data_IF_989457622278
#
_entry.id   IF_989457622278
#
_cell.length_a   1.000
_cell.length_b   1.000
_cell.length_c   1.000
_cell.angle_alpha   90.00
_cell.angle_beta   90.00
_cell.angle_gamma   90.00
#
_symmetry.space_group_name_H-M   'P 1'
#
loop_
_entity.id
_entity.type
_entity.pdbx_description
1 polymer ?
#
# COMPACT_ATOMS: atom_id res chain seq x y z
N UNK A 1 23.94 19.61 1.16
CA UNK A 1 23.04 20.13 0.93
C UNK A 1 22.26 20.72 1.80
N UNK A 2 21.55 21.75 2.88
CA UNK A 2 21.26 22.38 4.17
C UNK A 2 19.84 22.09 3.98
N UNK A 3 19.32 21.18 4.87
CA UNK A 3 17.96 20.19 5.19
C UNK A 3 17.36 21.21 6.31
N UNK A 4 16.62 21.64 5.99
CA UNK A 4 15.56 22.12 6.64
C UNK A 4 14.63 21.21 8.12
N UNK A 5 15.51 20.95 8.86
CA UNK A 5 15.25 20.22 10.27
C UNK A 5 14.41 21.07 10.93
N UNK A 6 13.54 20.93 10.42
CA UNK A 6 12.42 21.70 11.78
C UNK A 6 11.22 20.98 11.71
N UNK A 7 10.45 20.65 12.87
CA UNK A 7 9.14 19.80 12.94
C UNK A 7 8.12 20.44 12.25
N UNK A 8 7.15 19.92 11.24
CA UNK A 8 5.82 20.70 10.88
C UNK A 8 5.23 21.64 11.89
N UNK A 9 5.02 22.85 11.84
CA UNK A 9 4.38 23.68 12.30
C UNK A 9 2.87 23.51 13.06
N UNK A 10 3.18 23.83 13.99
CA UNK A 10 1.15 23.63 14.31
C UNK A 10 0.55 24.25 13.44
N UNK A 11 0.52 25.53 12.60
CA UNK A 11 -0.60 25.59 11.91
C UNK A 11 -0.74 24.58 10.74
N UNK A 12 0.24 24.22 10.21
CA UNK A 12 0.60 23.38 9.24
C UNK A 12 -0.66 22.12 9.74
N UNK A 13 0.13 21.22 10.90
CA UNK A 13 -1.03 20.33 11.37
C UNK A 13 -2.03 20.87 11.51
N UNK A 14 -2.37 21.80 12.24
CA UNK A 14 -3.80 22.15 12.21
C UNK A 14 -4.79 22.25 10.79
N UNK A 15 -4.40 22.47 9.81
CA UNK A 15 -4.86 23.05 8.82
C UNK A 15 -5.11 21.24 7.66
N UNK A 16 -3.99 20.67 7.77
CA UNK A 16 -3.89 19.48 7.57
C UNK A 16 -5.13 18.61 8.14
N UNK A 17 -5.27 18.72 9.31
CA UNK A 17 -6.30 18.08 9.95
C UNK A 17 -7.52 18.57 9.69
N UNK A 18 -7.73 19.63 9.71
CA UNK A 18 -9.32 20.40 9.13
C UNK A 18 -9.64 19.88 7.51
N UNK A 19 -8.55 19.72 6.35
CA UNK A 19 -7.96 19.18 5.18
C UNK A 19 -9.16 17.70 5.45
N UNK A 20 -8.05 16.83 6.17
CA UNK A 20 -8.66 15.83 6.53
C UNK A 20 -9.91 15.10 6.93
N UNK A 21 -10.64 15.68 7.77
CA UNK A 21 -11.96 15.69 8.33
C UNK A 21 -12.43 16.01 7.02
N UNK A 22 -12.32 17.49 6.42
CA UNK A 22 -13.25 17.52 5.15
C UNK A 22 -13.30 16.80 3.73
N UNK A 23 -12.14 16.28 3.68
CA UNK A 23 -12.08 14.96 2.38
C UNK A 23 -13.12 13.65 2.53
N UNK A 24 -12.83 13.49 3.83
CA UNK A 24 -13.04 12.07 4.89
C UNK A 24 -14.67 12.19 4.77
N UNK A 25 -15.50 13.40 4.86
CA UNK A 25 -16.89 13.83 5.00
C UNK A 25 -17.25 13.97 3.30
N UNK A 26 -16.34 14.78 2.33
CA UNK A 26 -17.19 14.57 1.08
C UNK A 26 -17.05 12.85 0.33
N UNK A 27 -16.25 12.38 0.39
CA UNK A 27 -16.21 11.24 -0.15
C UNK A 27 -16.32 9.50 1.26
N UNK A 28 -17.36 10.23 2.25
CA UNK A 28 -17.84 8.97 2.80
C UNK A 28 -19.69 8.68 1.43
N UNK A 29 -19.20 7.27 1.77
CA UNK A 29 -20.26 6.51 1.29
C UNK A 29 -20.81 5.75 2.18
N UNK A 30 -22.16 5.57 2.53
CA UNK A 30 -22.94 5.15 3.40
C UNK A 30 -24.36 4.32 3.16
N UNK A 31 -24.81 3.09 3.49
CA UNK A 31 -26.04 2.95 2.56
C UNK A 31 -26.17 1.30 3.23
N UNK A 32 -27.20 0.56 2.59
CA UNK A 32 -27.26 -0.48 3.00
C UNK A 32 -26.83 -1.63 1.38
N UNK A 33 -26.52 -2.80 1.72
CA UNK A 33 -26.35 -3.54 0.42
C UNK A 33 -27.27 -4.18 0.29
N UNK A 34 -28.32 -4.79 -0.67
CA UNK A 34 -29.26 -5.54 -0.26
C UNK A 34 -28.80 -7.05 -1.12
N UNK A 35 -27.55 -6.89 -1.66
CA UNK A 35 -26.91 -8.69 -2.12
C UNK A 35 -26.34 -9.14 -1.24
N UNK A 36 -26.23 -8.69 -0.04
CA UNK A 36 -25.55 -9.13 1.00
C UNK A 36 -25.75 -8.87 2.27
N UNK A 37 -27.38 -7.94 2.43
CA UNK A 37 -28.11 -7.90 3.69
C UNK A 37 -26.95 -6.88 4.79
N UNK A 38 -26.47 -6.22 3.84
CA UNK A 38 -25.38 -5.57 5.21
C UNK A 38 -25.22 -3.84 5.02
N UNK A 39 -25.12 -3.16 6.31
CA UNK A 39 -24.82 -1.47 5.91
C UNK A 39 -23.20 -1.46 5.60
N UNK A 40 -23.48 -0.58 5.08
CA UNK A 40 -21.71 -0.23 4.76
C UNK A 40 -21.79 1.26 5.17
N UNK A 41 -20.58 1.86 5.51
CA UNK A 41 -20.49 2.96 5.98
C UNK A 41 -18.52 3.05 5.66
N UNK A 42 -17.96 4.13 4.77
CA UNK A 42 -17.08 3.77 4.47
C UNK A 42 -16.62 5.15 3.41
N UNK A 43 -15.43 5.37 3.47
CA UNK A 43 -14.63 6.42 2.61
C UNK A 43 -14.00 5.83 1.35
N UNK A 44 -14.44 6.57 -0.06
CA UNK A 44 -13.84 6.02 -0.70
C UNK A 44 -12.86 6.79 -1.50
N UNK A 45 -11.36 6.63 -2.08
CA UNK A 45 -10.29 7.36 -2.89
C UNK A 45 -11.06 8.46 -3.24
N UNK A 46 -12.06 8.95 -3.69
CA UNK A 46 -12.60 10.01 -4.68
C UNK A 46 -13.64 9.33 -5.10
N UNK A 47 -14.93 10.49 -4.55
CA UNK A 47 -16.02 10.45 -5.19
C UNK A 47 -16.38 10.51 -6.96
N UNK A 48 -15.30 10.79 -7.55
CA UNK A 48 -15.58 11.40 -8.75
C UNK A 48 -14.61 9.74 -9.85
N UNK A 49 -13.44 9.54 -9.01
CA UNK A 49 -12.95 8.60 -10.03
C UNK A 49 -13.07 7.59 -9.93
N UNK A 50 -13.08 7.33 -8.12
CA UNK A 50 -12.77 5.97 -7.37
C UNK A 50 -14.14 5.65 -6.48
N UNK A 51 -15.10 5.24 -6.58
CA UNK A 51 -16.54 5.80 -5.40
C UNK A 51 -16.55 4.16 -4.75
N UNK A 52 -15.80 3.32 -4.41
CA UNK A 52 -15.78 2.10 -4.05
C UNK A 52 -15.25 1.72 -3.12
N UNK A 53 -14.87 0.68 -2.48
CA UNK A 53 -14.22 0.57 -0.90
C UNK A 53 -12.85 -0.31 -1.25
N UNK A 54 -11.94 0.53 -1.19
CA UNK A 54 -10.53 0.10 -1.60
C UNK A 54 -9.65 -0.85 -0.23
N UNK A 55 -8.87 -2.00 -0.32
CA UNK A 55 -8.60 -2.41 0.94
C UNK A 55 -7.50 -1.75 1.60
N UNK A 56 -6.35 -1.39 0.80
CA UNK A 56 -5.29 -0.82 1.25
C UNK A 56 -5.69 1.10 1.44
N UNK A 57 -6.63 1.62 0.64
CA UNK A 57 -7.11 2.86 0.78
C UNK A 57 -7.82 2.61 2.08
N UNK A 58 -8.47 2.10 2.58
CA UNK A 58 -9.66 1.84 3.52
C UNK A 58 -8.77 1.63 4.86
N UNK A 59 -7.25 1.19 5.06
CA UNK A 59 -6.43 0.98 5.66
C UNK A 59 -5.76 2.44 5.84
N UNK A 60 -5.26 3.16 4.86
CA UNK A 60 -4.79 4.40 5.41
C UNK A 60 -5.62 5.48 5.76
N UNK A 61 -6.99 5.19 5.25
CA UNK A 61 -8.44 5.95 5.13
C UNK A 61 -8.58 5.83 7.40
N UNK A 62 -8.55 4.65 7.33
CA UNK A 62 -8.53 4.22 8.57
C UNK A 62 -7.31 5.02 9.81
N UNK A 63 -6.18 4.73 9.32
CA UNK A 63 -5.28 5.83 9.80
C UNK A 63 -5.36 7.03 10.03
N UNK A 64 -5.82 7.96 9.02
CA UNK A 64 -5.62 9.03 8.85
C UNK A 64 -6.87 9.53 9.41
N UNK A 65 -8.29 9.08 9.57
CA UNK A 65 -9.44 9.24 10.42
C UNK A 65 -9.26 8.60 11.60
N UNK A 66 -7.80 8.35 12.43
CA UNK A 66 -8.29 7.96 13.93
C UNK A 66 -7.36 9.14 14.81
N UNK A 67 -7.15 10.18 13.48
CA UNK A 67 -6.82 11.89 14.14
C UNK A 67 -7.76 12.99 14.07
N UNK A 68 -8.88 12.23 13.68
CA UNK A 68 -9.79 13.51 13.52
C UNK A 68 -11.41 12.50 14.15
N UNK A 69 -11.68 11.47 13.72
CA UNK A 69 -13.36 11.00 13.95
C UNK A 69 -12.87 9.13 14.15
N UNK A 70 -12.76 9.44 15.50
CA UNK A 70 -12.80 7.64 15.64
C UNK A 70 -13.61 6.52 15.68
N UNK A 71 -15.11 7.09 15.46
CA UNK A 71 -16.09 6.92 14.77
C UNK A 71 -16.22 6.33 13.85
N UNK A 72 -15.87 7.33 12.52
CA UNK A 72 -15.57 6.89 11.27
C UNK A 72 -14.67 6.38 10.72
N UNK A 73 -13.51 5.86 11.60
CA UNK A 73 -11.99 5.09 11.98
C UNK A 73 -12.48 3.32 11.99
N UNK A 74 -13.26 3.85 12.82
CA UNK A 74 -14.09 2.21 13.26
C UNK A 74 -14.80 1.57 12.19
N UNK A 75 -15.59 2.95 11.50
CA UNK A 75 -16.98 2.43 10.51
C UNK A 75 -16.11 2.12 9.50
N UNK A 76 -15.00 2.45 8.92
CA UNK A 76 -14.15 2.34 7.74
C UNK A 76 -13.71 0.58 7.70
N UNK A 77 -13.00 -0.02 9.06
CA UNK A 77 -12.27 -0.52 9.30
C UNK A 77 -13.39 -2.25 9.20
N UNK A 78 -14.94 -1.31 10.33
CA UNK A 78 -15.70 -2.26 10.69
C UNK A 78 -16.62 -2.94 8.83
N UNK A 79 -16.76 -2.14 8.34
CA UNK A 79 -17.22 -2.16 6.75
C UNK A 79 -16.24 -2.99 5.65
N UNK A 80 -14.89 -2.66 5.64
CA UNK A 80 -13.96 -3.54 5.18
C UNK A 80 -13.63 -4.77 5.74
N UNK A 81 -14.05 -4.88 7.12
CA UNK A 81 -14.42 -6.72 7.43
C UNK A 81 -15.43 -7.31 7.03
N UNK A 82 -16.50 -6.60 6.89
CA UNK A 82 -17.88 -6.90 6.10
C UNK A 82 -17.73 -7.94 4.41
N UNK A 83 -16.71 -7.42 3.94
CA UNK A 83 -16.28 -7.73 2.39
C UNK A 83 -15.73 -9.78 2.74
N UNK A 84 -15.22 -9.85 4.25
CA UNK A 84 -14.46 -11.23 4.52
C UNK A 84 -14.90 -12.18 3.68
N UNK A 85 -14.27 -13.04 2.85
CA UNK A 85 -14.73 -14.34 2.56
C UNK A 85 -14.85 -15.42 3.33
N UNK A 86 -15.47 -16.44 3.33
CA UNK A 86 -15.49 -17.96 4.15
C UNK A 86 -14.13 -18.18 4.73
N UNK A 87 -12.83 -18.03 3.55
CA UNK A 87 -11.75 -18.80 3.27
C UNK A 87 -10.73 -17.58 3.97
N UNK A 88 -11.15 -16.77 4.57
CA UNK A 88 -10.71 -15.44 5.41
C UNK A 88 -9.68 -14.44 4.37
N UNK A 89 -10.07 -14.52 2.78
CA UNK A 89 -9.53 -13.48 1.68
C UNK A 89 -10.66 -12.27 2.05
N UNK A 90 -10.03 -11.56 1.67
CA UNK A 90 -10.30 -10.04 1.75
C UNK A 90 -10.16 -9.29 0.57
N UNK A 91 -11.28 -9.00 -0.61
CA UNK A 91 -11.21 -8.69 -1.66
C UNK A 91 -10.36 -7.08 -1.89
N UNK A 92 -9.49 -7.00 -2.98
CA UNK A 92 -9.01 -5.32 -3.16
C UNK A 92 -10.30 -4.49 -2.88
N UNK A 93 -11.34 -5.04 -3.57
CA UNK A 93 -12.31 -3.77 -4.26
C UNK A 93 -13.57 -4.18 -3.56
N UNK A 94 -14.63 -3.29 -2.53
CA UNK A 94 -16.25 -4.06 -2.26
C UNK A 94 -16.49 -2.76 -3.13
N UNK A 95 -17.63 -3.16 -4.37
CA UNK A 95 -18.75 -2.30 -4.73
C UNK A 95 -19.97 -2.68 -4.30
N UNK A 96 -19.79 -2.12 -3.17
CA UNK A 96 -21.53 -2.35 -1.80
C UNK A 96 -22.51 -1.24 -2.98
N UNK A 97 -22.03 -0.27 -3.49
CA UNK A 97 -22.55 0.25 -4.25
C UNK A 97 -23.60 -0.02 -5.76
N UNK A 98 -22.70 -1.16 -6.52
CA UNK A 98 -22.35 -1.44 -7.54
C UNK A 98 -23.68 -1.16 -8.91
N UNK A 99 -24.85 -1.37 -8.65
CA UNK A 99 -25.76 -1.28 -9.23
C UNK A 99 -26.13 0.58 -10.03
N UNK A 100 -25.73 1.30 -8.68
CA UNK A 100 -25.25 3.01 -9.13
C UNK A 100 -24.01 3.03 -10.35
N UNK A 101 -23.10 2.51 -10.46
CA UNK A 101 -22.26 3.03 -10.78
C UNK A 101 -21.35 1.44 -12.45
N UNK A 102 -22.43 0.88 -12.65
CA UNK A 102 -22.25 0.20 -14.03
C UNK A 102 -21.68 0.38 -14.56
N UNK A 103 -21.36 1.54 -15.79
CA UNK A 103 -20.68 1.99 -16.36
C UNK A 103 -19.56 2.58 -16.06
N UNK A 104 -18.86 2.78 -15.22
CA UNK A 104 -17.75 3.21 -14.74
C UNK A 104 -17.10 2.05 -14.23
N UNK A 105 -17.46 0.83 -13.88
CA UNK A 105 -17.03 -0.48 -13.20
C UNK A 105 -16.77 -0.95 -14.73
N UNK A 106 -17.57 -0.92 -15.85
CA UNK A 106 -16.89 -1.48 -16.96
C UNK A 106 -15.81 -1.01 -17.25
N UNK A 107 -15.30 0.51 -17.38
CA UNK A 107 -14.14 0.82 -17.38
C UNK A 107 -12.98 0.65 -16.69
N UNK A 108 -13.02 -0.15 -16.03
CA UNK A 108 -11.55 -0.38 -15.00
C UNK A 108 -11.23 -2.07 -15.29
N UNK A 109 -9.84 -2.52 -15.21
CA UNK A 109 -9.07 -3.38 -15.43
C UNK A 109 -9.20 -3.94 -13.99
N UNK A 110 -10.23 -4.36 -14.05
CA UNK A 110 -10.50 -5.41 -12.53
C UNK A 110 -11.28 -6.86 -12.83
N UNK A 111 -10.47 -7.39 -11.66
CA UNK A 111 -11.32 -9.26 -11.89
C UNK A 111 -12.06 -8.91 -10.91
N UNK A 112 -13.02 -9.95 -11.42
CA UNK A 112 -14.31 -10.00 -10.38
C UNK A 112 -13.74 -11.65 -9.76
N UNK A 113 -14.56 -11.91 -8.18
CA UNK A 113 -14.91 -13.13 -8.02
C UNK A 113 -16.26 -13.44 -7.61
N UNK A 114 -17.14 -12.30 -7.80
CA UNK A 114 -18.36 -12.07 -8.18
C UNK A 114 -18.95 -11.39 -7.98
N UNK A 115 -20.25 -10.72 -8.98
CA UNK A 115 -20.54 -9.15 -9.39
C UNK A 115 -20.40 -8.05 -8.23
N UNK A 116 -19.86 -8.10 -7.10
CA UNK A 116 -19.78 -7.07 -6.39
C UNK A 116 -18.63 -7.45 -4.79
N UNK A 117 -17.24 -8.30 -5.44
CA UNK A 117 -16.10 -8.43 -5.29
C UNK A 117 -15.33 -9.00 -6.23
N UNK A 118 -14.23 -8.10 -5.91
CA UNK A 118 -12.61 -8.42 -6.95
C UNK A 118 -12.37 -9.41 -6.22
N UNK A 119 -11.49 -10.33 -6.86
CA UNK A 119 -10.29 -11.45 -6.45
C UNK A 119 -9.28 -11.47 -6.76
N UNK A 120 -8.44 -9.92 -6.53
CA UNK A 120 -7.23 -9.60 -6.25
C UNK A 120 -7.19 -9.55 -4.67
N UNK A 121 -6.36 -9.64 -4.05
CA UNK A 121 -5.70 -8.56 -2.44
C UNK A 121 -5.02 -7.50 -2.90
N UNK A 122 -4.84 -6.67 -2.28
CA UNK A 122 -3.62 -5.67 -1.98
C UNK A 122 -2.83 -5.74 -0.78
N UNK A 123 -1.64 -4.83 -0.63
CA UNK A 123 -0.99 -5.11 0.65
C UNK A 123 -0.93 -4.97 2.07
N UNK A 124 -0.53 -5.86 2.72
CA UNK A 124 -1.56 -5.85 3.89
C UNK A 124 -1.00 -5.21 4.65
N UNK A 125 -2.15 -3.82 4.85
CA UNK A 125 -1.63 -3.00 5.87
C UNK A 125 -2.99 -3.01 6.97
N UNK A 126 -3.60 -3.91 7.01
CA UNK A 126 -4.83 -3.70 8.09
C UNK A 126 -4.81 -4.03 9.31
N UNK A 127 -3.35 -4.49 9.47
CA UNK A 127 -2.92 -5.12 11.31
C UNK A 127 -2.69 -3.25 12.03
N UNK A 128 -1.72 -3.16 11.34
CA UNK A 128 -1.59 -1.17 11.28
C UNK A 128 -2.77 -0.43 11.53
N UNK A 129 -3.40 -0.45 10.92
CA UNK A 129 -4.86 0.77 10.77
C UNK A 129 -5.49 -0.03 11.94
N UNK A 130 -5.83 -1.22 12.31
CA UNK A 130 -6.51 -1.90 13.33
C UNK A 130 -5.71 -1.30 14.63
N UNK A 131 -4.27 -1.43 14.69
CA UNK A 131 -3.59 -0.74 15.82
C UNK A 131 -3.56 0.93 15.87
N UNK A 132 -3.91 1.56 14.84
CA UNK A 132 -3.68 2.91 15.22
C UNK A 132 -4.90 3.56 15.39
N UNK A 133 -6.00 2.72 14.95
CA UNK A 133 -7.68 3.25 15.38
C UNK A 133 -7.77 3.08 17.27
N UNK A 134 -7.45 1.56 16.87
CA UNK A 134 -7.32 1.13 18.95
C UNK A 134 -6.57 1.76 19.72
N UNK A 135 -5.05 2.17 19.09
CA UNK A 135 -4.35 3.16 20.27
C UNK A 135 -4.77 4.35 20.68
N UNK A 136 -6.12 5.05 19.96
CA UNK A 136 -6.70 6.04 19.63
C UNK A 136 -7.79 6.42 20.19
N UNK A 137 -8.92 5.22 20.02
CA UNK A 137 -10.12 4.90 20.62
C UNK A 137 -10.07 3.99 21.78
N UNK A 138 -11.33 3.08 21.56
CA UNK A 138 -11.55 2.09 22.85
C UNK A 138 -10.25 1.05 22.63
N UNK A 139 -9.39 0.92 22.46
CA UNK A 139 -8.18 0.08 22.73
C UNK A 139 -8.43 -1.42 22.69
N UNK A 140 -8.11 -2.32 23.83
CA UNK A 140 -8.85 -3.69 23.80
C UNK A 140 -9.65 -4.38 23.18
N UNK A 141 -11.03 -3.35 23.67
CA UNK A 141 -12.45 -3.56 23.25
C UNK A 141 -12.47 -3.74 21.79
N UNK A 142 -11.83 -2.63 20.93
CA UNK A 142 -11.97 -2.67 19.72
C UNK A 142 -11.69 -3.92 19.01
N UNK A 143 -9.93 -4.11 19.35
CA UNK A 143 -9.21 -5.24 19.20
C UNK A 143 -9.94 -6.50 19.24
N UNK A 144 -10.48 -7.03 20.51
CA UNK A 144 -11.45 -7.71 20.35
C UNK A 144 -12.39 -8.16 19.44
N UNK A 145 -13.05 -6.99 18.90
CA UNK A 145 -14.07 -7.02 18.11
C UNK A 145 -13.65 -7.71 16.97
N UNK A 146 -12.26 -6.87 16.36
CA UNK A 146 -11.73 -6.91 14.65
C UNK A 146 -11.10 -8.17 15.23
N UNK A 147 -10.10 -8.43 15.48
CA UNK A 147 -9.05 -9.11 15.61
C UNK A 147 -9.64 -10.59 14.56
N UNK A 148 -10.60 -11.30 15.30
CA UNK A 148 -10.72 -12.69 14.68
C UNK A 148 -10.51 -12.51 13.16
N UNK A 149 -11.38 -11.57 12.96
CA UNK A 149 -11.53 -11.69 11.58
C UNK A 149 -10.07 -10.96 10.54
N UNK A 150 -9.38 -10.26 11.18
CA UNK A 150 -8.18 -9.74 10.84
C UNK A 150 -6.70 -10.91 10.77
N UNK A 151 -7.16 -12.29 11.97
CA UNK A 151 -6.54 -13.27 12.09
C UNK A 151 -6.70 -14.02 10.82
N UNK A 152 -7.92 -14.32 10.74
CA UNK A 152 -8.42 -15.09 9.26
C UNK A 152 -8.14 -14.61 7.43
N UNK A 153 -7.93 -13.20 7.67
CA UNK A 153 -6.71 -12.84 6.48
C UNK A 153 -5.37 -13.11 6.45
N UNK A 154 -4.72 -12.63 7.37
CA UNK A 154 -3.54 -13.39 7.61
C UNK A 154 -2.78 -15.08 7.42
N UNK A 155 -3.77 -15.74 7.82
CA UNK A 155 -4.01 -16.65 7.71
C UNK A 155 -4.28 -17.65 6.51
N UNK A 156 -5.09 -16.58 5.65
CA UNK A 156 -5.22 -17.17 4.41
C UNK A 156 -4.07 -16.24 3.49
N UNK A 157 -3.27 -15.17 3.72
CA UNK A 157 -1.92 -15.19 3.17
C UNK A 157 -0.98 -15.91 3.23
N UNK A 158 -0.79 -16.45 4.73
CA UNK A 158 -0.14 -17.51 4.84
C UNK A 158 -0.23 -18.90 4.02
N UNK A 159 -1.58 -19.41 4.10
CA UNK A 159 -1.74 -20.75 4.07
C UNK A 159 -1.72 -20.86 1.70
N UNK A 160 -2.27 -19.69 1.54
CA UNK A 160 -2.80 -19.58 0.03
C UNK A 160 -1.39 -18.74 -0.86
N UNK A 161 -1.36 -17.90 -0.32
CA UNK A 161 -0.38 -17.02 -1.13
C UNK A 161 1.50 -17.23 -0.67
N UNK A 162 1.53 -17.96 0.26
CA UNK A 162 3.23 -18.59 0.49
C UNK A 162 2.96 -19.85 0.20
N UNK A 163 3.41 -20.33 -1.34
CA UNK A 163 3.48 -21.57 -1.84
C UNK A 163 4.75 -22.24 -1.98
N UNK A 164 5.71 -21.69 -1.34
CA UNK A 164 6.64 -22.34 -1.13
C UNK A 164 7.09 -22.35 0.12
N UNK A 165 6.33 -21.96 1.12
CA UNK A 165 6.40 -22.11 2.44
C UNK A 165 8.04 -21.60 2.89
N UNK A 166 8.47 -20.33 2.29
CA UNK A 166 9.76 -19.34 2.68
C UNK A 166 9.11 -18.36 4.05
N UNK A 167 8.06 -18.29 4.11
CA UNK A 167 7.14 -17.21 4.50
C UNK A 167 6.79 -16.29 3.75
N UNK A 168 7.59 -15.57 2.86
CA UNK A 168 6.82 -14.18 1.91
C UNK A 168 5.59 -14.76 0.94
N UNK A 169 4.76 -13.80 0.55
CA UNK A 169 3.75 -13.66 0.06
C UNK A 169 4.04 -13.36 -1.38
N UNK A 170 3.78 -14.21 -2.08
CA UNK A 170 3.52 -14.18 -4.06
C UNK A 170 2.17 -13.80 -4.38
N UNK A 171 2.37 -12.46 -4.74
CA UNK A 171 0.94 -12.05 -5.47
C UNK A 171 1.49 -12.62 -6.89
N UNK A 172 0.40 -12.41 -7.81
CA UNK A 172 -0.21 -13.57 -8.94
C UNK A 172 -0.56 -12.28 -9.86
N UNK A 173 -0.62 -11.04 -9.93
CA UNK A 173 -1.01 -10.36 -10.86
C UNK A 173 -0.78 -8.90 -10.20
N UNK A 174 -0.02 -7.74 -11.36
CA UNK A 174 0.47 -6.69 -10.75
C UNK A 174 -0.53 -5.59 -10.04
N UNK A 175 -1.73 -5.58 -10.06
CA UNK A 175 -2.52 -4.83 -9.75
C UNK A 175 -2.58 -5.20 -8.13
N UNK A 176 -2.36 -6.28 -7.39
CA UNK A 176 -2.55 -6.84 -6.00
C UNK A 176 -1.11 -6.14 -5.76
N UNK A 177 -0.41 -5.47 -6.16
CA UNK A 177 0.99 -4.68 -5.67
C UNK A 177 0.19 -3.06 -5.30
N UNK A 178 -0.79 -2.64 -5.81
CA UNK A 178 -1.05 -1.20 -5.57
C UNK A 178 -0.49 -0.51 -6.75
N UNK A 179 0.78 -0.85 -7.13
CA UNK A 179 1.41 -0.02 -8.27
C UNK A 179 1.87 -0.74 -10.02
N UNK A 180 0.19 -0.77 -10.22
CA UNK A 180 0.11 -1.64 -11.40
C UNK A 180 0.33 -1.08 -12.62
N UNK A 181 1.14 0.22 -12.87
CA UNK A 181 1.81 0.42 -14.29
C UNK A 181 3.32 0.64 -14.08
N UNK A 182 3.66 -0.07 -12.80
CA UNK A 182 5.27 -0.26 -12.31
C UNK A 182 6.21 -0.66 -13.58
N UNK A 183 7.35 -0.24 -13.62
CA UNK A 183 8.63 -0.45 -14.63
C UNK A 183 9.06 -2.05 -14.58
N UNK A 184 8.61 -2.35 -12.85
CA UNK A 184 8.87 -3.54 -12.38
C UNK A 184 8.70 -4.60 -13.07
N UNK A 185 7.16 -4.42 -13.69
CA UNK A 185 6.52 -5.28 -14.07
C UNK A 185 6.53 -5.86 -15.71
N UNK A 186 7.81 -4.50 -16.38
CA UNK A 186 7.55 -4.34 -18.13
C UNK A 186 8.03 -5.98 -18.22
N UNK A 187 9.06 -6.51 -18.02
CA UNK A 187 9.81 -7.77 -18.28
C UNK A 187 8.94 -8.91 -18.60
N UNK A 188 8.02 -9.32 -17.23
CA UNK A 188 6.96 -9.90 -17.35
C UNK A 188 5.79 -9.86 -18.36
N UNK A 189 5.74 -9.11 -18.23
CA UNK A 189 4.36 -8.09 -19.18
C UNK A 189 4.63 -8.32 -20.88
N UNK A 190 6.11 -7.84 -21.04
CA UNK A 190 6.51 -7.43 -22.05
C UNK A 190 6.15 -6.31 -22.87
N UNK A 191 6.20 -5.72 -21.60
CA UNK A 191 6.16 -3.78 -22.37
C UNK A 191 7.80 -3.39 -22.52
N UNK A 192 7.39 -2.55 -24.07
CA UNK A 192 8.79 -2.04 -24.77
C UNK A 192 8.15 -0.62 -24.79
N UNK A 193 7.52 -0.13 -24.58
CA UNK A 193 6.84 1.25 -25.04
C UNK A 193 6.08 1.80 -23.75
N UNK A 194 5.71 3.34 -24.09
CA UNK A 194 4.93 3.92 -23.27
C UNK A 194 3.45 4.26 -23.51
N UNK A 195 3.05 3.23 -23.97
CA UNK A 195 1.73 3.20 -24.84
C UNK A 195 1.00 2.54 -23.55
N UNK A 196 -0.03 2.74 -23.32
CA UNK A 196 -1.39 2.21 -22.38
C UNK A 196 -1.67 0.66 -23.10
N UNK A 197 -2.09 0.91 -24.45
CA UNK A 197 -2.33 -0.67 -24.91
C UNK A 197 -1.54 -1.67 -24.68
N UNK A 198 -0.11 -1.36 -24.91
CA UNK A 198 1.07 -2.15 -24.54
C UNK A 198 0.78 -2.87 -22.74
N UNK A 199 0.64 -1.77 -22.05
CA UNK A 199 0.08 -2.66 -20.69
C UNK A 199 -0.95 -3.88 -20.75
N UNK A 200 -2.01 -2.73 -21.50
CA UNK A 200 -3.77 -3.83 -21.39
C UNK A 200 -3.35 -5.23 -21.98
N UNK A 201 -2.97 -5.04 -23.39
CA UNK A 201 -1.86 -6.09 -23.79
C UNK A 201 -1.14 -7.54 -22.98
N UNK A 202 -0.70 -6.50 -22.15
CA UNK A 202 0.44 -7.18 -21.08
C UNK A 202 0.00 -7.76 -20.12
N UNK A 203 -1.13 -7.31 -19.43
CA UNK A 203 -2.40 -7.44 -18.24
C UNK A 203 -2.94 -9.03 -18.52
N UNK A 204 -3.79 -8.44 -19.90
CA UNK A 204 -4.54 -9.89 -20.10
C UNK A 204 -3.47 -10.75 -20.25
N UNK A 205 -2.35 -10.58 -21.07
CA UNK A 205 -1.26 -12.10 -21.24
C UNK A 205 -1.36 -13.18 -19.72
N UNK A 206 -1.33 -12.31 -18.72
CA UNK A 206 -1.15 -12.79 -17.15
C UNK A 206 -2.72 -13.03 -16.87
N UNK A 207 -3.61 -12.11 -16.70
CA UNK A 207 -4.77 -12.51 -15.70
C UNK A 207 -5.72 -13.18 -16.74
N UNK A 208 -6.19 -13.28 -18.43
CA UNK A 208 -7.00 -14.20 -18.86
C UNK A 208 -7.41 -15.78 -18.76
N UNK A 209 -5.61 -15.77 -18.67
CA UNK A 209 -5.43 -17.39 -18.67
C UNK A 209 -6.20 -17.91 -16.56
N UNK A 210 -5.79 -17.26 -15.84
CA UNK A 210 -6.93 -17.70 -15.13
C UNK A 210 -8.34 -17.95 -14.99
N UNK A 211 -8.93 -17.43 -15.72
CA UNK A 211 -10.73 -17.60 -16.14
C UNK A 211 -11.21 -18.99 -16.39
N UNK A 212 -10.02 -19.31 -16.89
CA UNK A 212 -10.55 -20.53 -16.95
C UNK A 212 -10.63 -21.65 -15.83
N UNK A 213 -10.11 -21.11 -14.60
CA UNK A 213 -9.93 -22.08 -13.00
C UNK A 213 -10.45 -21.52 -12.10
N UNK A 214 -11.70 -20.78 -12.74
CA UNK A 214 -12.16 -19.61 -11.92
C UNK A 214 -11.42 -18.81 -11.30
N UNK A 215 -10.23 -18.29 -11.39
CA UNK A 215 -9.55 -17.86 -10.77
C UNK A 215 -9.34 -17.98 -9.62
N UNK A 216 -9.40 -19.69 -9.04
CA UNK A 216 -8.62 -19.98 -8.12
C UNK A 216 -7.17 -19.89 -7.92
N UNK A 217 -6.82 -19.32 -6.48
CA UNK A 217 -5.38 -18.29 -6.64
C UNK A 217 -4.26 -19.77 -6.22
N UNK A 218 -4.81 -20.88 -5.89
CA UNK A 218 -3.95 -21.49 -6.35
C UNK A 218 -3.25 -22.05 -7.42
N UNK A 219 -4.56 -22.06 -8.05
CA UNK A 219 -4.15 -22.62 -9.93
C UNK A 219 -3.76 -21.41 -10.36
N UNK A 220 -3.62 -20.09 -9.95
CA UNK A 220 -2.94 -18.92 -10.88
C UNK A 220 -1.29 -18.97 -10.31
N UNK A 221 -1.30 -19.69 -8.69
CA UNK A 221 0.34 -19.94 -8.86
C UNK A 221 0.99 -20.84 -9.30
N UNK A 222 0.09 -21.97 -9.73
CA UNK A 222 0.12 -22.94 -10.46
C UNK A 222 0.68 -22.77 -11.87
N UNK A 223 -0.09 -22.21 -12.66
CA UNK A 223 0.54 -21.44 -14.07
C UNK A 223 1.30 -20.91 -14.37
N UNK A 224 1.59 -20.01 -12.98
CA UNK A 224 3.05 -19.52 -12.97
C UNK A 224 3.16 -18.18 -13.92
N UNK A 225 2.15 -17.61 -14.28
CA UNK A 225 2.54 -16.37 -15.21
C UNK A 225 2.93 -15.21 -14.32
N UNK A 226 2.47 -14.89 -13.47
CA UNK A 226 2.65 -13.93 -12.17
C UNK A 226 3.19 -14.80 -11.29
N UNK A 227 3.92 -14.78 -10.11
CA UNK A 227 4.17 -15.54 -9.10
C UNK A 227 5.40 -14.67 -8.37
N UNK A 228 5.27 -13.59 -7.73
CA UNK A 228 5.95 -12.57 -7.60
C UNK A 228 5.82 -12.41 -5.74
N UNK A 229 7.17 -12.29 -5.47
CA UNK A 229 7.43 -12.09 -4.22
C UNK A 229 8.00 -10.59 -3.71
N UNK A 230 6.91 -9.69 -3.59
CA UNK A 230 7.12 -8.21 -4.01
C UNK A 230 7.83 -7.61 -2.86
N UNK A 231 8.98 -6.92 -3.13
CA UNK A 231 9.73 -6.67 -1.90
C UNK A 231 8.72 -4.80 -0.97
N UNK A 232 7.32 -4.32 -1.53
CA UNK A 232 6.76 -3.59 -1.09
C UNK A 232 5.53 -4.22 0.31
N UNK A 233 5.03 -5.37 -0.81
CA UNK A 233 4.06 -5.82 -0.49
C UNK A 233 4.63 -6.78 0.80
N UNK A 234 6.07 -7.26 0.87
CA UNK A 234 6.61 -8.84 1.81
C UNK A 234 6.92 -7.69 2.77
N UNK A 235 7.67 -6.49 2.93
CA UNK A 235 7.80 -5.65 4.23
C UNK A 235 6.62 -5.42 4.78
N UNK A 236 5.44 -5.21 3.87
CA UNK A 236 4.37 -4.33 4.55
C UNK A 236 3.47 -5.63 5.74
N UNK A 237 3.63 -6.60 4.77
CA UNK A 237 3.55 -8.28 5.58
C UNK A 237 4.09 -8.28 6.88
N UNK A 238 5.38 -8.36 6.78
CA UNK A 238 6.16 -8.46 7.57
C UNK A 238 5.87 -7.28 8.60
N UNK A 239 6.10 -6.40 8.55
CA UNK A 239 5.92 -5.35 9.66
C UNK A 239 4.12 -5.51 10.15
N UNK A 240 3.30 -6.10 9.80
CA UNK A 240 1.96 -6.66 10.19
C UNK A 240 1.82 -7.44 10.84
N UNK A 241 2.65 -8.76 10.25
CA UNK A 241 2.86 -9.66 11.49
C UNK A 241 3.46 -9.35 13.14
N UNK A 242 4.74 -8.04 12.52
CA UNK A 242 4.65 -7.45 14.17
C UNK A 242 4.17 -6.80 14.60
N UNK A 243 3.12 -6.31 14.22
CA UNK A 243 1.80 -5.71 14.65
C UNK A 243 0.71 -6.83 15.17
N UNK A 244 0.86 -7.55 14.82
CA UNK A 244 -0.38 -8.44 14.89
C UNK A 244 0.44 -9.59 16.20
N UNK A 245 1.35 -9.62 16.14
CA UNK A 245 2.03 -10.41 17.58
C UNK A 245 1.70 -9.15 18.96
N UNK A 246 1.79 -7.73 18.54
CA UNK A 246 1.57 -6.78 19.95
C UNK A 246 0.11 -6.95 19.64
N UNK A 247 -1.12 -6.67 18.70
CA UNK A 247 -1.94 -7.21 18.78
C UNK A 247 -2.91 -8.21 19.50
N UNK A 248 -1.94 -9.18 19.13
CA UNK A 248 -2.66 -10.49 20.08
C UNK A 248 -2.04 -10.55 21.84
N UNK A 249 -0.98 -9.81 22.14
CA UNK A 249 -0.14 -9.69 23.14
C UNK A 249 -1.30 -8.67 24.08
N UNK A 250 -1.90 -7.73 23.21
CA UNK A 250 -2.91 -6.83 24.09
C UNK A 250 -4.05 -7.57 24.32
N UNK A 251 -4.44 -8.42 23.97
CA UNK A 251 -5.75 -9.24 24.04
C UNK A 251 -5.31 -10.46 25.23
N UNK A 252 -4.37 -11.13 25.50
CA UNK A 252 -3.42 -12.38 26.04
C UNK A 252 -3.63 -13.32 25.39
N UNK A 253 -3.45 -13.01 24.20
CA UNK A 253 -3.09 -14.09 23.44
C UNK A 253 -1.64 -14.21 22.74
N UNK A 254 -1.25 -15.12 23.75
CA UNK A 254 0.62 -15.11 23.84
C UNK A 254 0.70 -16.31 22.62
N UNK A 255 -0.20 -16.99 22.32
CA UNK A 255 0.37 -17.86 21.92
C UNK A 255 0.28 -17.60 20.59
N UNK A 256 -0.58 -16.93 19.96
CA UNK A 256 -0.81 -16.59 18.53
C UNK A 256 0.35 -15.11 18.43
N UNK A 257 0.52 -14.61 19.84
CA UNK A 257 1.87 -13.92 19.08
C UNK A 257 2.79 -14.36 19.20
N UNK A 258 2.95 -15.53 19.52
CA UNK A 258 4.29 -16.00 19.57
C UNK A 258 4.65 -16.58 18.13
N UNK A 259 3.43 -16.93 18.08
CA UNK A 259 3.77 -17.38 16.25
C UNK A 259 3.91 -16.42 15.18
N UNK A 260 2.65 -15.66 15.33
CA UNK A 260 3.21 -14.44 14.26
C UNK A 260 4.41 -13.89 14.61
N UNK A 261 5.12 -13.60 15.34
CA UNK A 261 6.54 -13.54 15.58
C UNK A 261 7.40 -13.72 15.03
N UNK A 262 7.36 -15.67 15.24
CA UNK A 262 7.68 -16.78 14.51
C UNK A 262 7.70 -16.61 12.42
N UNK A 263 6.75 -16.42 12.01
CA UNK A 263 6.11 -16.13 10.98
C UNK A 263 7.06 -14.81 10.45
N UNK A 264 7.21 -13.51 10.90
CA UNK A 264 7.60 -12.45 10.59
C UNK A 264 9.26 -12.55 10.78
N UNK A 265 9.86 -13.29 11.53
CA UNK A 265 11.46 -13.79 11.40
C UNK A 265 11.64 -14.63 9.77
N UNK A 266 10.73 -15.59 10.06
CA UNK A 266 10.59 -16.38 8.57
C UNK A 266 10.84 -15.58 7.88
N UNK A 267 9.76 -14.75 6.77
CA UNK A 267 9.71 -13.93 6.32
C UNK A 267 10.86 -12.86 5.96
N UNK A 268 11.15 -12.18 7.22
CA UNK A 268 12.22 -11.54 7.13
C UNK A 268 13.79 -12.19 6.80
N UNK A 269 13.91 -13.35 6.88
CA UNK A 269 15.05 -13.57 6.81
C UNK A 269 15.13 -13.95 5.24
N UNK A 270 14.35 -14.75 4.85
CA UNK A 270 13.57 -15.37 3.42
C UNK A 270 13.67 -13.78 2.20
N UNK A 271 13.44 -12.65 2.77
CA UNK A 271 13.83 -11.28 2.18
C UNK A 271 14.98 -11.06 2.18
N UNK A 272 15.74 -11.36 3.24
CA UNK A 272 17.42 -10.99 2.99
C UNK A 272 17.87 -11.76 1.71
N UNK A 273 16.96 -13.32 1.55
CA UNK A 273 18.24 -14.43 1.28
C UNK A 273 17.62 -13.76 -0.23
N UNK A 274 16.70 -13.75 -0.75
CA UNK A 274 16.25 -13.80 -2.05
C UNK A 274 15.99 -12.42 -2.53
N UNK A 275 15.53 -11.24 -2.04
CA UNK A 275 15.41 -10.13 -2.58
C UNK A 275 16.79 -9.04 -2.35
N UNK A 276 17.72 -9.40 -1.98
CA UNK A 276 19.02 -8.41 -1.39
C UNK A 276 20.16 -8.23 -2.47
N UNK A 277 20.44 -7.37 -3.05
CA UNK A 277 21.03 -7.91 -3.90
C UNK A 277 22.52 -6.83 -3.55
N UNK A 278 23.46 -7.39 -3.47
CA UNK A 278 24.54 -7.13 -2.50
C UNK A 278 25.51 -5.96 -3.68
N UNK A 279 25.92 -6.15 -4.75
CA UNK A 279 26.16 -5.51 -6.12
C UNK A 279 25.45 -4.06 -5.59
N UNK A 280 24.44 -3.83 -6.08
CA UNK A 280 23.34 -2.61 -6.41
C UNK A 280 23.56 -1.74 -4.71
N UNK A 281 23.48 -2.64 -3.68
CA UNK A 281 22.83 -2.01 -2.47
C UNK A 281 21.22 -1.93 -2.57
N UNK A 282 20.41 -2.75 -2.97
CA UNK A 282 19.00 -2.71 -3.17
C UNK A 282 18.65 -3.58 -3.02
N UNK A 283 17.34 -3.91 -2.30
CA UNK A 283 16.22 -4.65 -2.69
C UNK A 283 15.35 -5.43 -4.11
N UNK A 284 15.24 -6.05 -4.52
CA UNK A 284 14.65 -6.49 -6.02
C UNK A 284 13.48 -7.50 -5.87
N UNK A 285 12.75 -7.28 -5.92
CA UNK A 285 11.39 -8.78 -6.12
C UNK A 285 12.11 -9.91 -6.63
N UNK A 286 11.22 -10.87 -6.76
CA UNK A 286 11.68 -12.24 -7.23
C UNK A 286 10.24 -12.81 -7.89
N UNK A 287 10.18 -13.68 -9.15
CA UNK A 287 9.33 -14.00 -9.63
C UNK A 287 10.01 -15.54 -9.98
N UNK A 288 8.38 -16.04 -9.92
CA UNK A 288 8.43 -17.43 -10.02
C UNK A 288 9.04 -18.12 -8.97
N UNK A 289 8.79 -19.82 -9.13
CA UNK A 289 9.51 -21.01 -8.50
C UNK A 289 11.43 -20.96 -8.36
N UNK A 290 11.88 -20.49 -9.82
CA UNK A 290 13.02 -20.13 -9.69
C UNK A 290 13.79 -18.81 -9.32
N UNK A 291 12.89 -18.13 -8.66
CA UNK A 291 13.39 -16.62 -7.93
C UNK A 291 13.76 -15.81 -8.95
N UNK A 292 13.82 -15.63 -10.11
CA UNK A 292 14.26 -14.80 -11.20
C UNK A 292 13.74 -13.09 -10.73
N UNK A 293 15.38 -12.64 -10.09
CA UNK A 293 15.29 -11.12 -10.18
C UNK A 293 14.83 -10.35 -10.60
N UNK A 294 13.63 -9.03 -10.46
CA UNK A 294 12.96 -8.23 -11.01
C UNK A 294 14.25 -7.09 -10.83
N UNK A 295 15.53 -6.77 -10.78
CA UNK A 295 16.11 -5.98 -10.99
C UNK A 295 15.75 -4.02 -11.54
N UNK A 296 14.38 -3.68 -11.17
CA UNK A 296 13.96 -2.53 -11.32
C UNK A 296 13.73 -1.58 -10.18
N UNK A 297 14.66 -0.43 -10.10
CA UNK A 297 15.14 0.84 -9.35
C UNK A 297 14.07 1.64 -9.10
N UNK A 298 13.54 0.79 -8.11
CA UNK A 298 12.12 1.78 -7.86
C UNK A 298 12.01 2.26 -6.58
N UNK A 299 11.06 3.09 -5.84
CA UNK A 299 10.74 3.34 -4.36
C UNK A 299 10.45 2.00 -3.50
N UNK A 300 9.82 0.78 -4.42
CA UNK A 300 10.25 -0.51 -3.68
C UNK A 300 11.05 -1.00 -3.01
N UNK A 301 12.72 -0.82 -3.60
CA UNK A 301 13.63 -1.15 -3.20
C UNK A 301 13.74 -0.89 -2.22
N UNK A 302 13.47 0.35 -1.72
CA UNK A 302 13.80 1.04 -0.53
C UNK A 302 12.84 0.43 0.90
N UNK A 303 12.13 0.06 0.30
CA UNK A 303 10.71 -0.26 1.41
C UNK A 303 11.04 -0.90 2.58
N UNK A 304 11.78 -2.04 2.50
CA UNK A 304 12.64 -2.33 3.99
C UNK A 304 13.17 -1.90 4.80
N UNK A 305 13.80 -0.40 4.38
CA UNK A 305 14.14 0.64 5.95
C UNK A 305 12.82 0.75 6.69
N UNK A 306 11.46 0.65 6.17
CA UNK A 306 10.36 0.56 7.32
C UNK A 306 10.56 -0.55 8.21
N UNK A 307 11.17 -1.58 8.72
CA UNK A 307 11.81 -3.07 9.29
C UNK A 307 12.71 -2.52 9.99
N UNK A 308 12.28 -2.41 11.83
CA UNK A 308 13.34 -1.84 12.71
C UNK A 308 14.41 -2.93 12.78
N UNK A 309 14.43 -4.21 12.25
CA UNK A 309 15.61 -4.77 12.77
C UNK A 309 16.17 -5.42 11.28
N UNK A 310 16.13 -4.17 10.35
CA UNK A 310 17.02 -4.09 9.20
C UNK A 310 18.90 -4.36 9.74
N UNK A 311 19.42 -4.82 9.01
CA UNK A 311 20.86 -4.68 9.33
C UNK A 311 21.45 -3.08 8.91
N UNK A 312 22.04 -2.63 10.24
CA UNK A 312 22.49 -1.03 10.21
C UNK A 312 23.17 -1.05 8.55
N UNK A 313 24.32 -1.64 7.84
CA UNK A 313 25.16 -1.48 6.71
C UNK A 313 24.08 -1.45 5.60
N UNK A 314 22.80 -2.36 5.29
CA UNK A 314 22.22 -2.02 4.71
C UNK A 314 21.13 -0.66 4.32
N UNK A 315 20.69 -0.65 5.77
CA UNK A 315 19.94 0.44 6.04
C UNK A 315 21.07 1.75 5.65
N UNK A 316 22.04 1.93 5.65
CA UNK A 316 23.13 2.86 5.78
C UNK A 316 22.90 2.94 3.95
N UNK A 317 23.22 1.97 3.32
CA UNK A 317 23.51 1.73 1.83
C UNK A 317 22.17 2.14 1.02
N UNK A 318 20.94 2.10 1.88
CA UNK A 318 19.19 2.57 1.47
C UNK A 318 19.07 4.25 1.82
N UNK A 319 19.72 4.53 2.49
CA UNK A 319 19.54 5.93 3.19
C UNK A 319 20.42 6.63 2.04
N UNK A 320 21.21 5.74 1.48
CA UNK A 320 22.55 6.58 0.74
C UNK A 320 22.16 7.06 -0.49
N UNK A 321 21.00 5.97 -1.04
CA UNK A 321 20.01 5.40 -2.36
C UNK A 321 18.73 6.90 -2.34
N UNK A 322 18.34 6.67 -1.11
CA UNK A 322 17.13 8.07 -0.62
C UNK A 322 17.76 9.26 -1.26
N UNK A 323 18.98 9.84 -0.19
CA UNK A 323 19.58 10.55 -0.33
C UNK A 323 20.68 10.96 -1.68
N UNK A 324 20.71 10.45 -2.84
CA UNK A 324 21.13 10.29 -4.18
C UNK A 324 20.19 11.49 -5.26
N UNK A 325 20.60 12.67 -5.70
CA UNK A 325 19.87 13.11 -6.01
C UNK A 325 19.48 12.97 -7.47
N UNK A 326 20.19 12.20 -8.14
CA UNK A 326 20.08 11.29 -9.70
C UNK A 326 19.01 10.51 -9.73
N UNK A 327 18.38 9.97 -8.56
CA UNK A 327 17.61 8.72 -7.95
C UNK A 327 16.15 9.56 -7.48
N UNK A 328 16.29 9.41 -6.03
CA UNK A 328 15.12 9.71 -4.74
C UNK A 328 15.00 10.73 -4.53
N UNK A 329 16.27 11.77 -3.72
CA UNK A 329 16.24 12.89 -3.71
C UNK A 329 16.04 14.05 -4.33
N UNK A 330 14.66 13.96 -4.62
CA UNK A 330 13.81 15.32 -5.69
C UNK A 330 13.52 16.63 -5.01
N UNK A 331 13.28 17.47 -5.00
CA UNK A 331 12.49 18.57 -4.75
C UNK A 331 11.38 18.18 -3.28
N UNK A 332 10.43 17.70 -4.19
CA UNK A 332 9.10 16.97 -3.20
C UNK A 332 9.62 15.32 -3.42
N UNK A 333 10.22 14.68 -2.62
CA UNK A 333 10.59 13.30 -2.41
C UNK A 333 9.71 12.53 -2.22
N UNK A 334 9.59 11.33 -2.24
CA UNK A 334 9.78 10.30 -2.91
C UNK A 334 9.35 10.01 -4.32
N UNK A 335 9.97 9.80 -5.28
CA UNK A 335 9.51 9.64 -6.74
C UNK A 335 9.45 8.19 -6.87
N UNK A 336 8.37 7.89 -7.26
CA UNK A 336 7.93 5.95 -7.94
C UNK A 336 9.18 4.60 -8.35
N UNK A 337 9.79 5.73 -9.07
CA UNK A 337 11.17 5.28 -10.04
C UNK A 337 12.56 6.05 -9.77
N UNK A 338 13.00 5.61 -9.35
CA UNK A 338 14.44 6.42 -9.46
C UNK A 338 14.63 7.18 -10.59
N UNK A 339 15.03 8.37 -10.26
CA UNK A 339 14.73 9.60 -11.70
C UNK A 339 15.68 9.29 -13.00
N UNK A 340 16.85 8.88 -12.55
CA UNK A 340 18.32 8.20 -13.67
C UNK A 340 17.35 7.04 -14.49
N UNK A 341 16.56 6.24 -14.18
CA UNK A 341 16.12 4.74 -14.91
C UNK A 341 15.38 5.62 -16.22
N UNK A 342 15.50 4.80 -16.99
CA UNK A 342 15.12 5.44 -18.75
C UNK A 342 13.37 5.14 -18.46
N UNK A 343 12.83 4.91 -17.77
CA UNK A 343 11.39 5.04 -17.51
C UNK A 343 10.70 5.91 -17.10
N UNK A 344 11.76 6.50 -16.20
CA UNK A 344 11.37 7.88 -15.41
C UNK A 344 10.27 9.12 -15.91
N UNK A 345 9.47 9.37 -15.58
CA UNK A 345 8.32 9.88 -16.25
C UNK A 345 7.39 11.07 -15.71
N UNK A 346 7.75 12.67 -14.82
CA UNK A 346 7.59 12.36 -13.61
C UNK A 346 6.01 13.37 -14.04
N UNK A 347 5.37 13.47 -15.49
CA UNK A 347 4.56 14.49 -15.70
C UNK A 347 3.17 13.51 -16.13
N UNK A 348 3.04 12.10 -16.08
CA UNK A 348 2.21 11.22 -16.46
C UNK A 348 0.85 11.87 -16.17
N UNK A 349 -0.60 11.40 -17.21
CA UNK A 349 -1.31 12.26 -16.68
C UNK A 349 -2.47 10.82 -17.59
N UNK A 350 -4.08 10.98 -16.36
CA UNK A 350 -4.71 9.83 -16.83
C UNK A 350 -5.11 8.85 -17.92
N UNK A 351 -4.83 7.64 -17.57
CA UNK A 351 -4.75 6.89 -18.22
C UNK A 351 -3.19 6.20 -18.91
N UNK A 352 -1.97 6.70 -18.25
CA UNK A 352 -0.63 6.72 -19.09
C UNK A 352 -0.13 5.78 -17.76
N UNK A 353 0.90 5.28 -18.02
CA UNK A 353 1.74 4.68 -16.66
C UNK A 353 2.03 5.00 -15.70
N UNK A 354 1.10 5.84 -14.76
CA UNK A 354 1.40 6.58 -13.61
C UNK A 354 2.89 6.22 -12.53
N UNK A 355 2.81 4.86 -12.29
CA UNK A 355 3.52 4.26 -11.82
C UNK A 355 5.32 4.37 -11.86
N UNK A 356 5.63 5.38 -12.92
CA UNK A 356 7.05 5.84 -13.72
C UNK A 356 7.49 6.90 -13.34
N UNK A 357 7.73 7.59 -11.94
CA UNK A 357 7.61 8.81 -11.83
C UNK A 357 7.35 10.09 -10.49
N UNK A 358 6.32 10.27 -10.68
CA UNK A 358 5.55 10.77 -9.94
C UNK A 358 5.65 10.42 -8.33
N UNK A 359 5.54 11.60 -7.04
CA UNK A 359 5.97 10.88 -6.33
C UNK A 359 4.42 10.94 -5.20
N UNK A 360 4.25 10.26 -4.61
CA UNK A 360 2.95 9.51 -3.86
C UNK A 360 3.12 9.77 -2.02
N UNK A 361 2.06 10.22 -1.66
CA UNK A 361 2.23 10.22 -0.45
C UNK A 361 2.59 9.17 0.60
N UNK A 362 1.81 8.05 -0.06
CA UNK A 362 2.41 6.44 0.53
C UNK A 362 3.52 6.44 0.85
N UNK A 363 4.71 6.72 -0.20
CA UNK A 363 5.79 6.46 -0.63
C UNK A 363 6.52 7.15 0.42
N UNK A 364 5.92 8.31 0.54
CA UNK A 364 6.86 9.81 1.59
C UNK A 364 6.59 9.05 3.11
N UNK A 365 5.05 8.41 3.28
CA UNK A 365 5.09 7.94 4.50
C UNK A 365 5.59 6.77 4.99
N UNK A 366 6.13 5.62 4.34
CA UNK A 366 6.38 4.82 4.42
C UNK A 366 8.07 5.09 4.86
N UNK A 367 8.83 5.91 3.84
CA UNK A 367 10.26 5.81 3.45
C UNK A 367 10.23 7.13 4.34
N UNK A 368 9.79 8.36 4.88
CA UNK A 368 10.28 9.17 6.32
C UNK A 368 9.69 7.73 7.52
N UNK A 369 9.27 7.33 7.97
CA UNK A 369 8.62 6.13 8.76
C UNK A 369 10.11 5.29 9.23
N UNK A 370 10.70 4.66 7.97
CA UNK A 370 11.91 4.32 8.23
C UNK A 370 13.04 4.49 8.14
N UNK A 371 13.46 6.28 7.65
CA UNK A 371 14.56 7.17 7.75
C UNK A 371 14.29 7.30 9.39
N UNK A 372 13.38 7.76 10.16
CA UNK A 372 12.90 7.98 11.32
C UNK A 372 13.33 6.32 12.00
N UNK A 373 13.24 5.00 11.68
CA UNK A 373 13.37 4.46 12.96
C UNK A 373 15.02 4.13 12.70
N UNK A 374 15.87 4.65 11.37
CA UNK A 374 17.07 4.19 11.34
C UNK A 374 17.81 5.84 11.66
N UNK A 375 17.09 6.60 12.69
CA UNK A 375 18.14 7.56 13.41
C UNK A 375 18.42 8.80 12.43
N UNK A 376 17.71 8.49 11.37
CA UNK A 376 17.34 10.06 10.22
C UNK A 376 15.76 10.67 10.26
N UNK A 377 15.61 11.24 11.77
CA UNK A 377 14.15 12.04 12.03
C UNK A 377 14.23 13.28 11.17
N UNK A 378 15.89 13.88 10.82
CA UNK A 378 16.00 15.21 9.95
C UNK A 378 15.30 14.71 8.54
N UNK A 379 15.71 13.40 8.05
CA UNK A 379 15.44 13.83 6.95
C UNK A 379 13.59 12.80 6.73
N UNK A 380 13.42 12.34 7.68
CA UNK A 380 11.83 12.67 7.80
C UNK A 380 10.71 13.39 7.79
N UNK A 381 11.38 14.85 8.66
CA UNK A 381 10.69 15.62 9.05
C UNK A 381 11.00 16.60 7.36
N UNK A 382 11.75 16.71 7.05
CA UNK A 382 12.42 16.98 5.18
C UNK A 382 11.12 16.64 4.43
N UNK A 383 11.28 15.32 4.04
CA UNK A 383 10.22 14.55 3.73
C UNK A 383 8.67 15.10 4.14
N UNK A 384 8.12 14.78 5.44
CA UNK A 384 7.15 15.81 5.87
C UNK A 384 6.71 16.54 5.28
N UNK A 385 8.00 18.09 5.48
CA UNK A 385 7.54 19.59 5.28
C UNK A 385 7.28 19.41 3.97
N UNK A 386 8.25 18.74 2.67
CA UNK A 386 7.92 18.68 1.25
C UNK A 386 6.42 18.30 1.20
N UNK A 387 6.02 17.42 1.92
CA UNK A 387 4.62 16.87 1.55
C UNK A 387 3.32 17.83 1.95
N UNK A 388 4.11 18.25 2.86
CA UNK A 388 3.02 19.63 3.02
C UNK A 388 2.99 20.72 2.29
N UNK A 389 4.20 21.15 1.72
CA UNK A 389 4.37 22.11 0.76
C UNK A 389 3.64 21.68 -0.64
N UNK A 390 3.86 20.62 -0.79
CA UNK A 390 2.59 19.63 -2.08
C UNK A 390 1.58 19.83 -2.05
N UNK A 391 0.77 19.35 -0.87
CA UNK A 391 -0.80 19.33 -0.70
C UNK A 391 -0.73 20.99 -0.37
N UNK A 392 -0.60 22.22 0.08
CA UNK A 392 -0.36 23.69 0.34
C UNK A 392 -0.67 23.68 -1.26
N UNK A 393 0.19 24.05 -2.40
CA UNK A 393 0.28 24.13 -3.38
C UNK A 393 -0.42 23.35 -4.11
N UNK A 394 -1.02 22.23 -4.43
CA UNK A 394 -1.83 21.40 -5.73
C UNK A 394 -2.96 20.82 -5.03
N UNK A 395 -3.38 21.26 -3.41
CA UNK A 395 -4.63 20.31 -2.79
C UNK A 395 -4.15 18.64 -2.87
N UNK A 396 -4.90 18.18 -1.94
CA UNK A 396 -4.75 16.73 -1.89
C UNK A 396 -5.62 15.96 -3.24
N UNK A 397 -4.00 15.64 -4.00
CA UNK A 397 -4.20 14.61 -5.49
C UNK A 397 -3.74 13.07 -5.08
N UNK A 398 -3.71 12.82 -6.11
CA UNK A 398 -3.58 11.21 -6.00
C UNK A 398 -2.16 11.27 -6.36
N UNK A 399 -1.29 11.56 -6.80
CA UNK A 399 0.07 11.71 -7.22
C UNK A 399 0.70 13.04 -7.59
N UNK A 400 1.77 13.14 -7.35
CA UNK A 400 2.55 14.54 -7.55
C UNK A 400 3.74 14.60 -8.33
N UNK A 401 4.14 15.59 -9.22
CA UNK A 401 5.47 15.57 -9.96
C UNK A 401 6.32 16.09 -9.32
N UNK A 402 7.48 15.18 -8.80
CA UNK A 402 8.49 15.26 -8.07
C UNK A 402 9.71 16.47 -7.71
N UNK A 403 9.70 17.41 -8.47
CA UNK A 403 10.27 18.91 -9.24
C UNK A 403 9.58 19.76 -8.88
N UNK A 404 8.09 19.78 -9.06
CA UNK A 404 7.37 21.11 -9.42
C UNK A 404 6.21 21.22 -8.38
N UNK A 405 6.10 19.91 -7.74
CA UNK A 405 4.67 19.92 -6.75
C UNK A 405 3.67 19.84 -7.87
N UNK A 406 3.51 20.16 -8.84
CA UNK A 406 2.00 19.85 -9.58
C UNK A 406 1.43 18.60 -9.10
N UNK A 407 0.04 18.54 -8.78
CA UNK A 407 -1.05 17.69 -8.60
C UNK A 407 -1.36 16.90 -9.63
N UNK A 408 -1.80 15.94 -10.15
CA UNK A 408 -2.60 14.94 -11.00
C UNK A 408 -3.04 14.01 -10.15
N UNK A 409 -4.07 12.99 -10.95
CA UNK A 409 -4.52 12.12 -10.64
C UNK A 409 -6.35 12.92 -10.49
N UNK A 410 -6.83 11.98 -9.59
CA UNK A 410 -8.10 12.24 -8.91
C UNK A 410 -7.94 13.74 -7.75
N UNK A 411 -8.89 14.72 -8.00
CA UNK A 411 -8.29 15.43 -6.66
C UNK A 411 -9.20 14.84 -5.04
N UNK A 412 -9.13 15.79 -4.45
CA UNK A 412 -9.78 15.48 -2.67
C UNK A 412 -9.12 13.96 -2.71
N UNK A 413 -7.97 13.10 -2.63
CA UNK A 413 -7.79 12.29 -2.72
C UNK A 413 -7.16 11.28 -1.76
N UNK A 414 -8.43 10.62 -1.06
CA UNK A 414 -8.63 10.33 0.77
C UNK A 414 -7.27 9.69 0.98
N UNK A 415 -6.38 8.65 0.19
CA UNK A 415 -5.21 8.05 1.16
C UNK A 415 -4.06 8.93 1.33
N UNK A 416 -4.21 10.53 0.82
CA UNK A 416 -3.08 11.27 0.30
C UNK A 416 -3.49 12.03 2.39
N UNK A 417 -4.15 12.14 2.49
CA UNK A 417 -4.67 12.31 3.69
C UNK A 417 -3.59 11.61 5.04
N UNK A 418 -3.30 10.39 4.57
CA UNK A 418 -2.03 10.01 5.71
C UNK A 418 -0.98 10.89 6.04
N UNK A 419 -1.08 12.03 5.36
CA UNK A 419 -0.03 13.25 5.31
C UNK A 419 -0.32 13.51 7.08
N UNK A 420 -1.67 13.49 7.46
CA UNK A 420 -2.06 13.75 8.81
C UNK A 420 -1.25 12.82 10.21
N UNK A 421 -1.36 11.21 9.76
CA UNK A 421 0.21 10.29 10.49
C UNK A 421 1.42 11.10 10.34
N UNK A 422 2.04 10.89 9.12
CA UNK A 422 3.53 11.35 8.98
C UNK A 422 3.75 12.72 10.22
N UNK A 423 2.81 13.33 9.61
CA UNK A 423 2.76 14.88 10.60
C UNK A 423 3.03 14.54 12.07
N UNK A 424 2.14 13.59 12.41
CA UNK A 424 2.40 13.06 14.13
C UNK A 424 3.67 12.17 13.79
N UNK A 425 3.83 11.30 13.50
CA UNK A 425 5.52 10.42 13.80
C UNK A 425 6.70 11.29 13.50
N UNK A 426 6.51 12.91 12.82
CA UNK A 426 7.73 13.50 13.03
C UNK A 426 8.06 14.75 13.41
N UNK A 427 7.13 14.79 14.70
CA UNK A 427 7.00 15.97 15.69
C UNK A 427 7.99 15.62 16.64
#
# INVERSE_FOLDING_TARGET
>A
MSLKDHSPTQSDVKWVKDEVAAIHERNRQRGHADWCDQDFDFTCPSSVTYPFQWFWDSCFHAIALSHVDLAKAEAELKSLLKNQHSDGFISHVTFWQRDAYEEMVSTYAIAFRSKYLSDEMQPPLLAEAVSAVAKRGRGVDFINEVLPAVKRFYEWLHTVRNPYGDGLVRVVQPDETGIDHSPVWDEIMKIQDEEHDSWDRGWHSICDPYDKYNRDPKKMIELNHFVVADVMTNTIYIENLHVLSDLCQQVGDSASAAEYLARAKKARVSLDELCWNESDGLYYGVNGKENKPLNVNTFMSLMPLLLPDLDKKKADLLIARVLNPEEYWAEYPIPSVAMNHPTYRPDTVGGNLVWRGPSWMNSNWYIARGLKRHGRLDLARHIANQSVAMVQKSGFREYYNPQTAFGRGAPDFSWSTILIDLLDEVK
#
